data_IF_125711134067
#
_entry.id   IF_125711134067
#
_cell.length_a   1.000
_cell.length_b   1.000
_cell.length_c   1.000
_cell.angle_alpha   90.00
_cell.angle_beta   90.00
_cell.angle_gamma   90.00
#
_symmetry.space_group_name_H-M   'P 1'
#
loop_
_entity.id
_entity.type
_entity.pdbx_description
1 polymer ?
#
# COMPACT_ATOMS: atom_id res chain seq x y z
N UNK A 1 -9.00 -3.76 9.11
CA UNK A 1 -9.22 -5.31 8.20
C UNK A 1 -8.40 -5.94 6.96
N UNK A 2 -7.83 -5.23 5.96
CA UNK A 2 -6.70 -6.06 4.83
C UNK A 2 -5.42 -7.03 5.70
N UNK A 3 -5.27 -6.98 6.64
CA UNK A 3 -3.94 -7.43 7.41
C UNK A 3 -4.96 -8.84 7.91
N UNK A 4 -6.16 -8.59 8.81
CA UNK A 4 -6.59 -9.34 9.56
C UNK A 4 -7.27 -10.41 8.55
N UNK A 5 -7.84 -10.12 7.35
CA UNK A 5 -7.98 -11.15 6.40
C UNK A 5 -6.11 -11.73 5.90
N UNK A 6 -5.35 -11.30 5.52
CA UNK A 6 -4.10 -11.74 5.18
C UNK A 6 -3.38 -12.77 6.16
N UNK A 7 -4.23 -12.78 7.55
CA UNK A 7 -3.86 -13.23 8.68
C UNK A 7 -4.57 -14.42 8.60
N UNK A 8 -6.07 -14.69 8.48
CA UNK A 8 -6.87 -15.12 8.26
C UNK A 8 -6.53 -16.22 6.96
N UNK A 9 -6.57 -15.80 5.88
CA UNK A 9 -6.05 -16.52 4.71
C UNK A 9 -4.90 -17.33 4.62
N UNK A 10 -3.43 -16.49 5.07
CA UNK A 10 -2.23 -17.15 4.72
C UNK A 10 -1.04 -17.86 5.74
N UNK A 11 -1.71 -16.87 7.20
CA UNK A 11 -1.55 -17.37 8.58
C UNK A 11 -2.00 -18.20 9.23
N UNK A 12 -3.15 -18.36 8.96
CA UNK A 12 -4.12 -19.46 10.08
C UNK A 12 -4.46 -20.36 9.10
N UNK A 13 -4.32 -20.47 7.07
CA UNK A 13 -5.25 -20.70 6.30
C UNK A 13 -6.50 -21.32 6.23
N UNK A 14 -7.27 -20.32 6.82
CA UNK A 14 -8.71 -20.50 6.85
C UNK A 14 -9.48 -19.31 5.50
N UNK A 15 -8.68 -19.51 4.67
CA UNK A 15 -9.23 -18.86 3.72
C UNK A 15 -10.68 -19.73 2.55
N UNK A 16 -11.43 -19.68 2.25
CA UNK A 16 -12.96 -19.84 1.89
C UNK A 16 -12.07 -20.75 0.60
N UNK A 17 -12.71 -22.41 1.43
CA UNK A 17 -12.75 -23.51 0.34
C UNK A 17 -13.91 -23.22 -0.87
N UNK A 18 -13.98 -24.54 -1.64
CA UNK A 18 -15.20 -24.71 -2.38
C UNK A 18 -16.74 -24.92 -2.29
N UNK A 19 -16.88 -24.77 -0.60
CA UNK A 19 -18.24 -25.34 -0.03
C UNK A 19 -18.13 -23.28 1.00
N UNK A 20 -17.90 -22.82 0.41
CA UNK A 20 -17.16 -21.22 1.45
C UNK A 20 -16.73 -21.67 3.10
N UNK A 21 -16.79 -22.12 3.44
CA UNK A 21 -16.24 -22.41 4.37
C UNK A 21 -14.56 -22.58 5.37
N UNK A 22 -14.09 -21.83 6.10
CA UNK A 22 -12.65 -21.87 6.40
C UNK A 22 -12.24 -23.30 5.98
N UNK A 23 -10.76 -23.10 5.31
CA UNK A 23 -10.14 -24.24 4.88
C UNK A 23 -9.80 -25.23 5.94
N UNK A 24 -8.49 -24.83 6.41
CA UNK A 24 -8.01 -25.43 7.66
C UNK A 24 -8.95 -25.73 8.84
N UNK A 25 -9.65 -25.30 9.83
CA UNK A 25 -10.84 -25.11 10.70
C UNK A 25 -11.65 -26.18 10.20
N UNK A 26 -11.96 -26.22 8.60
CA UNK A 26 -12.84 -27.68 8.46
C UNK A 26 -12.18 -28.80 8.03
N UNK A 27 -10.98 -29.11 8.51
CA UNK A 27 -10.86 -29.96 7.98
C UNK A 27 -9.24 -30.11 6.93
N UNK A 28 -9.57 -29.25 6.27
CA UNK A 28 -8.36 -29.10 5.07
C UNK A 28 -6.75 -29.95 5.46
N UNK A 29 -6.46 -30.60 4.82
CA UNK A 29 -5.57 -30.91 4.55
C UNK A 29 -4.28 -30.55 4.35
N UNK A 30 -3.35 -30.49 5.45
CA UNK A 30 -1.64 -30.04 5.67
C UNK A 30 -0.71 -30.71 5.43
N UNK A 31 0.05 -30.15 4.84
CA UNK A 31 1.38 -30.49 4.22
C UNK A 31 2.95 -29.78 4.47
N UNK A 32 3.82 -30.84 5.26
CA UNK A 32 5.08 -29.80 5.59
C UNK A 32 5.74 -29.17 4.32
N UNK A 33 6.19 -28.26 4.31
CA UNK A 33 7.35 -27.48 3.14
C UNK A 33 8.08 -27.28 3.86
N UNK A 34 9.50 -27.77 3.73
CA UNK A 34 10.75 -28.05 3.22
C UNK A 34 11.39 -26.20 2.88
N UNK A 35 11.21 -25.51 2.21
CA UNK A 35 11.27 -24.59 2.09
C UNK A 35 10.76 -23.16 2.76
N UNK A 36 9.97 -23.60 3.32
CA UNK A 36 8.74 -22.50 4.15
C UNK A 36 8.75 -22.70 5.75
N UNK A 37 9.74 -23.90 6.06
CA UNK A 37 10.13 -24.74 7.59
C UNK A 37 8.36 -24.76 8.34
N UNK A 38 7.32 -25.19 7.67
CA UNK A 38 6.17 -25.12 8.38
C UNK A 38 5.50 -25.86 7.15
N UNK A 39 3.99 -26.47 8.52
CA UNK A 39 3.08 -26.48 7.13
C UNK A 39 2.24 -26.17 6.73
N UNK A 40 1.87 -25.95 5.15
CA UNK A 40 1.11 -25.31 4.32
C UNK A 40 -0.15 -25.96 3.24
N UNK A 41 -1.19 -25.75 3.29
CA UNK A 41 -2.58 -26.53 2.84
C UNK A 41 -2.01 -27.22 1.54
N UNK A 42 -2.48 -28.69 1.45
CA UNK A 42 -2.23 -29.60 -0.05
C UNK A 42 -2.07 -28.82 -0.84
N UNK A 43 -1.20 -28.89 -1.85
CA UNK A 43 -1.60 -28.14 -3.36
C UNK A 43 -0.93 -27.11 -3.26
N UNK A 44 -0.61 -25.83 -2.15
CA UNK A 44 0.11 -25.01 -2.33
C UNK A 44 1.82 -25.07 -2.05
N UNK A 45 2.38 -24.29 -2.33
CA UNK A 45 3.76 -24.03 -2.82
C UNK A 45 4.54 -22.68 -2.08
N UNK A 46 5.90 -23.41 -1.61
CA UNK A 46 6.37 -22.04 -1.23
C UNK A 46 7.49 -20.82 -2.41
N UNK A 47 7.23 -20.39 -2.62
CA UNK A 47 7.92 -19.32 -3.41
C UNK A 47 8.60 -17.93 -3.07
N UNK A 48 9.48 -17.26 -3.87
CA UNK A 48 9.90 -15.88 -3.50
C UNK A 48 9.05 -14.92 -4.15
N UNK A 49 9.32 -13.43 -3.45
CA UNK A 49 8.65 -12.37 -4.07
C UNK A 49 9.12 -12.22 -5.59
N UNK A 50 10.27 -12.89 -5.69
CA UNK A 50 10.93 -12.23 -7.06
C UNK A 50 10.39 -13.35 -8.13
N UNK A 51 10.04 -14.50 -7.58
CA UNK A 51 9.31 -15.44 -8.58
C UNK A 51 7.15 -14.48 -9.10
N UNK A 52 7.17 -13.63 -7.90
CA UNK A 52 5.86 -12.90 -8.08
C UNK A 52 5.75 -11.34 -8.48
N UNK A 53 7.04 -10.62 -8.63
CA UNK A 53 7.27 -9.16 -9.09
C UNK A 53 8.97 -9.12 -9.83
N UNK A 54 8.87 -8.15 -10.39
CA UNK A 54 10.13 -7.55 -11.08
C UNK A 54 10.37 -5.94 -10.32
N UNK A 55 11.60 -6.17 -10.40
CA UNK A 55 11.96 -4.76 -9.53
C UNK A 55 12.41 -3.75 -11.17
N UNK A 56 11.77 -2.56 -10.69
CA UNK A 56 12.23 -1.63 -11.93
C UNK A 56 13.21 -0.47 -11.31
N UNK A 57 14.04 0.00 -12.02
CA UNK A 57 15.03 1.18 -12.15
C UNK A 57 15.04 2.33 -12.61
N UNK A 58 13.98 2.35 -13.88
CA UNK A 58 13.90 3.65 -14.59
C UNK A 58 13.52 4.82 -13.82
N UNK A 59 15.17 5.60 -13.95
CA UNK A 59 15.05 6.99 -13.37
C UNK A 59 15.33 8.23 -14.73
N UNK A 60 14.41 9.24 -13.74
CA UNK A 60 15.11 10.47 -14.36
C UNK A 60 15.73 11.29 -13.75
N UNK A 61 15.95 12.34 -13.89
CA UNK A 61 16.61 14.22 -14.04
C UNK A 61 15.09 14.56 -13.79
N UNK A 62 14.53 15.50 -12.88
CA UNK A 62 13.46 16.12 -12.42
C UNK A 62 13.54 17.18 -13.23
N UNK A 63 12.81 17.63 -14.38
CA UNK A 63 12.99 19.18 -15.12
C UNK A 63 11.88 20.15 -14.25
N UNK A 64 12.82 21.51 -14.52
CA UNK A 64 12.59 22.22 -13.33
C UNK A 64 11.21 22.92 -13.47
N UNK A 65 10.66 23.14 -14.83
CA UNK A 65 9.96 23.73 -15.36
C UNK A 65 7.89 22.93 -14.70
N UNK A 66 8.13 21.50 -14.36
CA UNK A 66 7.41 20.60 -14.39
C UNK A 66 7.12 20.24 -12.57
N UNK A 67 5.54 19.99 -12.54
CA UNK A 67 4.96 19.84 -11.49
C UNK A 67 5.22 17.86 -11.01
N UNK A 68 5.28 17.42 -10.30
CA UNK A 68 5.36 16.09 -9.81
C UNK A 68 4.70 15.65 -8.58
N UNK A 69 4.13 14.58 -8.76
CA UNK A 69 4.09 13.90 -7.64
C UNK A 69 4.52 12.73 -7.08
N UNK A 70 5.03 13.52 -6.09
CA UNK A 70 6.51 12.90 -5.97
C UNK A 70 6.06 12.13 -4.19
N UNK A 71 6.64 10.63 -4.26
CA UNK A 71 6.58 9.89 -3.60
C UNK A 71 7.84 9.74 -2.61
N UNK A 72 8.27 10.66 -1.92
CA UNK A 72 8.98 10.62 -1.05
C UNK A 72 8.99 10.04 0.64
N UNK A 73 9.97 9.61 1.09
CA UNK A 73 9.94 9.88 2.75
C UNK A 73 9.47 10.52 3.17
N UNK A 74 9.51 11.94 3.39
CA UNK A 74 8.92 12.64 3.97
C UNK A 74 7.43 12.58 3.91
N UNK A 75 6.81 12.61 2.65
CA UNK A 75 6.06 12.77 2.20
C UNK A 75 5.04 11.50 2.75
N UNK A 76 5.39 10.49 2.58
CA UNK A 76 5.28 9.19 3.21
C UNK A 76 4.85 9.68 4.77
N UNK A 77 5.60 10.10 5.33
CA UNK A 77 5.91 10.36 6.68
C UNK A 77 4.63 11.23 7.22
N UNK A 78 4.28 12.22 6.21
CA UNK A 78 3.34 13.10 6.60
C UNK A 78 2.10 13.11 6.37
N UNK A 79 1.74 12.24 4.71
CA UNK A 79 0.32 11.94 5.04
C UNK A 79 -0.26 10.64 4.28
N UNK A 80 0.84 9.88 4.30
CA UNK A 80 1.08 8.55 3.84
C UNK A 80 1.15 8.27 2.13
N UNK A 81 1.27 8.97 1.55
CA UNK A 81 1.22 9.47 -0.18
C UNK A 81 2.58 10.14 -0.66
N UNK A 82 2.20 10.83 -1.59
CA UNK A 82 3.00 11.52 -1.95
C UNK A 82 2.36 13.28 -1.44
N UNK A 83 3.98 13.92 -2.04
CA UNK A 83 3.68 15.61 -2.24
C UNK A 83 3.62 16.13 -4.12
N UNK A 84 2.66 17.41 -4.33
CA UNK A 84 3.25 17.73 -5.13
C UNK A 84 4.66 18.96 -4.78
N UNK A 85 5.54 18.07 -6.03
CA UNK A 85 6.55 19.17 -5.81
C UNK A 85 7.39 19.73 -6.84
N UNK A 86 8.01 20.89 -7.44
CA UNK A 86 8.59 21.90 -8.29
C UNK A 86 9.59 20.93 -8.67
N UNK A 87 9.93 20.57 -10.17
CA UNK A 87 10.92 19.80 -10.24
C UNK A 87 12.24 20.77 -10.10
N UNK A 88 12.22 21.78 -10.03
CA UNK A 88 13.51 22.69 -9.46
C UNK A 88 13.72 22.48 -8.13
N UNK A 89 12.76 21.94 -7.19
CA UNK A 89 13.20 21.88 -5.65
C UNK A 89 13.53 20.57 -5.41
N UNK A 90 13.74 19.33 -6.69
CA UNK A 90 14.00 17.88 -6.61
C UNK A 90 15.52 17.76 -7.18
N UNK A 91 16.63 18.19 -6.36
CA UNK A 91 17.74 18.15 -6.25
C UNK A 91 18.55 16.47 -6.93
N UNK A 92 17.84 15.33 -6.97
CA UNK A 92 18.22 14.29 -7.41
C UNK A 92 17.94 13.40 -8.40
N UNK A 93 18.16 12.77 -8.92
CA UNK A 93 17.21 11.35 -10.12
C UNK A 93 16.24 10.64 -8.94
N UNK A 94 15.26 10.64 -9.67
CA UNK A 94 14.20 10.17 -9.42
C UNK A 94 13.63 8.71 -9.91
N UNK A 95 13.05 7.29 -9.59
CA UNK A 95 12.14 6.38 -10.23
C UNK A 95 10.64 7.34 -10.82
N UNK A 96 10.73 6.75 -12.55
CA UNK A 96 9.60 7.01 -12.76
C UNK A 96 8.32 5.77 -12.54
N UNK A 97 7.24 6.21 -12.11
CA UNK A 97 6.21 5.85 -10.99
C UNK A 97 5.00 5.51 -12.53
N UNK A 98 4.72 4.20 -12.39
CA UNK A 98 3.18 3.87 -12.77
C UNK A 98 2.09 3.13 -11.81
N UNK A 99 1.22 3.46 -12.34
CA UNK A 99 -0.14 3.09 -11.72
C UNK A 99 -0.22 1.59 -11.52
N UNK A 100 -0.10 1.13 -10.41
CA UNK A 100 -0.59 -0.19 -9.75
C UNK A 100 0.94 -0.80 -9.25
N UNK A 101 1.88 -0.16 -9.46
CA UNK A 101 3.42 -0.64 -8.84
C UNK A 101 3.10 -0.19 -7.25
N UNK A 102 4.06 -1.40 -6.70
CA UNK A 102 4.56 -1.46 -5.13
C UNK A 102 5.64 -0.58 -5.11
N UNK A 103 5.94 0.43 -4.26
CA UNK A 103 6.64 0.78 -3.15
C UNK A 103 7.34 0.20 -2.01
N UNK A 104 8.63 0.02 -1.98
CA UNK A 104 8.77 -0.32 -0.58
C UNK A 104 10.14 0.18 -0.41
N UNK A 105 10.48 0.90 0.87
CA UNK A 105 11.45 1.38 1.45
C UNK A 105 12.20 0.55 1.94
N UNK A 106 13.59 1.15 1.16
CA UNK A 106 15.11 -0.07 1.63
C UNK A 106 15.54 0.40 3.29
N UNK A 107 14.96 2.38 3.21
CA UNK A 107 15.50 3.04 4.15
C UNK A 107 14.07 2.58 5.84
N UNK A 108 15.47 1.88 6.95
CA UNK A 108 14.93 1.35 7.71
C UNK A 108 13.65 0.79 8.28
N UNK A 109 13.71 -0.21 7.59
CA UNK A 109 12.19 -1.14 6.99
C UNK A 109 11.23 -1.44 8.05
N UNK A 110 11.93 -0.77 9.28
CA UNK A 110 10.90 -1.14 10.28
C UNK A 110 9.80 -0.34 10.77
N UNK A 111 10.28 0.50 10.01
CA UNK A 111 8.90 2.13 10.04
C UNK A 111 7.50 1.23 9.09
N UNK A 112 8.37 -0.01 7.98
CA UNK A 112 6.90 0.09 7.03
C UNK A 112 6.38 0.72 6.07
N UNK A 113 7.14 1.33 5.52
CA UNK A 113 6.78 2.52 4.55
C UNK A 113 6.47 1.68 2.99
N UNK A 114 5.33 1.45 3.30
CA UNK A 114 4.75 0.69 1.45
C UNK A 114 3.69 1.37 1.29
N UNK A 115 3.95 1.49 -0.54
CA UNK A 115 2.72 2.39 -1.36
C UNK A 115 2.21 1.61 -2.54
N UNK A 116 1.25 1.52 -2.29
CA UNK A 116 0.85 0.78 -4.09
C UNK A 116 0.27 2.59 -4.65
N UNK A 117 1.23 2.48 -5.93
CA UNK A 117 1.01 3.82 -6.60
C UNK A 117 -0.65 3.83 -7.52
N UNK A 118 -1.25 4.90 -7.33
CA UNK A 118 -2.42 5.27 -7.63
C UNK A 118 -2.16 5.87 -9.16
N UNK A 119 -3.42 5.89 -9.52
CA UNK A 119 -3.57 6.54 -10.94
C UNK A 119 -3.30 8.12 -10.67
N UNK A 120 -2.43 8.59 -12.00
CA UNK A 120 -1.30 9.81 -11.36
C UNK A 120 -0.82 10.06 -12.87
N UNK A 121 -0.42 11.52 -12.63
CA UNK A 121 0.15 11.81 -13.56
C UNK A 121 2.00 12.51 -13.38
N UNK A 122 2.97 12.06 -14.45
CA UNK A 122 4.28 12.70 -13.61
C UNK A 122 4.25 12.26 -12.24
N UNK A 123 4.14 11.21 -12.13
CA UNK A 123 4.85 10.11 -11.07
C UNK A 123 6.36 9.48 -10.88
N UNK A 124 6.83 10.60 -9.70
CA UNK A 124 7.86 9.93 -9.56
C UNK A 124 8.31 10.01 -8.02
N UNK A 125 9.30 8.71 -7.69
CA UNK A 125 9.72 8.07 -6.34
C UNK A 125 11.06 8.10 -6.18
N UNK A 126 11.27 8.42 -4.48
CA UNK A 126 12.51 8.30 -4.05
C UNK A 126 13.43 6.93 -4.56
N UNK A 127 14.48 7.55 -4.83
CA UNK A 127 15.63 6.22 -5.18
C UNK A 127 15.79 5.38 -3.96
N UNK A 128 15.16 5.41 -2.44
CA UNK A 128 15.00 5.02 -1.20
C UNK A 128 14.44 3.65 -1.29
N UNK A 129 13.28 4.00 -2.65
CA UNK A 129 12.31 3.12 -2.41
C UNK A 129 12.96 1.70 -3.51
N UNK A 130 12.37 0.22 -3.39
CA UNK A 130 12.30 -0.58 -4.23
C UNK A 130 11.22 -0.61 -4.84
N UNK A 131 10.80 -0.50 -6.15
CA UNK A 131 9.50 -0.03 -6.95
C UNK A 131 9.66 -1.85 -7.80
N UNK A 132 8.54 -2.32 -7.32
CA UNK A 132 7.78 -3.71 -7.65
C UNK A 132 6.30 -3.78 -8.57
N UNK A 133 7.08 -4.37 -9.41
CA UNK A 133 6.27 -4.72 -10.87
C UNK A 133 5.38 -5.97 -10.64
N UNK A 134 4.61 -6.29 -9.90
CA UNK A 134 3.72 -7.63 -10.30
C UNK A 134 3.62 -8.25 -11.53
N UNK A 135 4.15 -9.60 -11.68
CA UNK A 135 3.79 -10.03 -13.01
C UNK A 135 2.67 -10.50 -13.49
N UNK A 136 1.22 -10.42 -12.66
CA UNK A 136 0.19 -10.45 -12.61
C UNK A 136 -0.34 -9.79 -11.40
N UNK A 137 -1.23 -8.44 -12.28
CA UNK A 137 -2.10 -7.41 -11.70
C UNK A 137 -2.79 -7.95 -10.29
N UNK A 138 -3.72 -9.13 -10.57
CA UNK A 138 -5.03 -9.70 -9.83
C UNK A 138 -3.92 -10.18 -8.71
N UNK A 139 -2.72 -10.47 -8.65
CA UNK A 139 -1.63 -10.95 -7.35
C UNK A 139 -1.09 -9.42 -6.44
N UNK A 140 -1.29 -8.54 -7.32
CA UNK A 140 -0.85 -7.11 -6.57
C UNK A 140 -1.22 -7.26 -4.56
N UNK A 141 -3.19 -7.06 -4.63
CA UNK A 141 -3.18 -7.20 -3.36
C UNK A 141 -2.50 -7.94 -2.55
N UNK A 142 -2.34 -9.32 -2.96
CA UNK A 142 -1.13 -10.35 -2.36
C UNK A 142 0.09 -9.94 -2.17
N UNK A 143 0.77 -9.30 -2.92
CA UNK A 143 1.79 -8.60 -2.58
C UNK A 143 1.88 -7.87 -1.50
N UNK A 144 1.45 -6.76 -2.14
CA UNK A 144 0.89 -5.42 -1.13
C UNK A 144 1.17 -6.16 0.24
N UNK A 145 -0.35 -6.91 0.66
CA UNK A 145 0.21 -7.52 2.37
C UNK A 145 0.91 -8.79 2.78
N UNK A 146 1.64 -9.06 1.19
CA UNK A 146 2.63 -9.40 2.16
C UNK A 146 4.34 -8.50 2.70
N UNK A 147 4.19 -7.91 1.98
CA UNK A 147 5.06 -6.55 1.96
C UNK A 147 5.19 -5.83 3.26
N UNK A 148 3.75 -5.97 3.96
CA UNK A 148 3.32 -5.12 4.71
C UNK A 148 3.34 -5.77 6.07
N UNK A 149 3.30 -7.26 6.01
CA UNK A 149 3.39 -7.95 6.89
C UNK A 149 4.53 -8.15 7.79
N UNK A 150 4.44 -8.39 9.33
CA UNK A 150 4.90 -8.57 10.48
C UNK A 150 6.17 -9.33 10.21
N UNK A 151 6.33 -10.47 9.40
CA UNK A 151 7.01 -10.97 8.83
C UNK A 151 8.17 -10.43 7.97
N UNK A 152 7.61 -10.30 7.05
CA UNK A 152 8.35 -9.43 5.85
C UNK A 152 9.00 -8.54 6.55
N UNK A 153 8.74 -7.22 7.19
CA UNK A 153 9.25 -5.98 8.26
C UNK A 153 10.60 -6.64 8.54
N UNK A 154 10.21 -8.29 10.22
CA UNK A 154 11.13 -8.99 10.68
C UNK A 154 12.22 -9.08 9.68
N UNK A 155 12.10 -10.26 8.73
CA UNK A 155 13.12 -10.55 7.67
C UNK A 155 13.94 -9.07 7.15
N UNK A 156 13.33 -8.31 6.72
CA UNK A 156 13.97 -6.98 6.05
C UNK A 156 14.90 -6.11 6.98
N UNK A 157 14.14 -6.15 8.68
CA UNK A 157 15.00 -5.39 9.49
C UNK A 157 16.09 -6.10 10.08
N UNK A 158 16.08 -7.59 10.41
CA UNK A 158 17.59 -7.98 10.35
C UNK A 158 18.41 -8.18 9.86
N UNK A 159 18.45 -8.24 7.81
CA UNK A 159 18.89 -8.28 7.06
C UNK A 159 19.62 -6.35 6.80
N UNK A 160 19.03 -5.33 7.22
CA UNK A 160 19.52 -4.09 7.28
C UNK A 160 20.48 -3.52 8.10
N UNK A 161 21.36 -3.34 6.54
CA UNK A 161 22.87 -2.89 7.10
C UNK A 161 22.96 -1.18 7.10
N UNK A 162 24.32 -0.61 8.00
CA UNK A 162 24.37 0.49 7.62
C UNK A 162 25.19 1.02 8.89
N UNK A 163 26.18 2.01 8.76
CA UNK A 163 26.69 2.52 9.68
C UNK A 163 26.81 2.99 10.84
N UNK A 164 25.22 3.54 11.23
CA UNK A 164 24.58 4.34 11.94
C UNK A 164 22.91 3.05 11.98
N UNK A 165 22.39 3.72 13.29
CA UNK A 165 20.77 3.23 13.43
C UNK A 165 19.63 3.62 12.77
N UNK A 166 20.43 5.41 12.37
CA UNK A 166 19.37 5.80 11.41
C UNK A 166 19.40 5.87 10.38
N UNK A 167 20.22 4.61 9.54
CA UNK A 167 20.30 4.96 8.35
C UNK A 167 20.69 3.56 7.69
N UNK A 168 19.91 2.72 8.37
CA UNK A 168 20.22 1.01 7.89
C UNK A 168 19.32 1.05 6.34
N UNK A 169 19.80 -0.20 5.92
CA UNK A 169 19.36 -0.37 4.84
C UNK A 169 18.96 -1.82 4.23
N UNK A 170 17.85 -2.24 3.67
CA UNK A 170 18.17 -3.35 3.08
C UNK A 170 18.16 -3.59 1.82
N UNK A 171 19.43 -4.42 1.09
CA UNK A 171 19.24 -4.67 -0.26
C UNK A 171 17.82 -5.13 -1.03
N UNK A 172 17.79 -4.33 -2.29
CA UNK A 172 16.73 -5.26 -2.98
C UNK A 172 16.47 -6.50 -3.38
N UNK A 173 18.02 -6.99 -3.34
CA UNK A 173 17.69 -8.61 -3.57
C UNK A 173 17.65 -10.05 -2.18
N UNK A 174 17.72 -8.87 -1.39
CA UNK A 174 17.10 -9.72 -0.08
C UNK A 174 16.13 -9.47 0.15
N UNK A 175 15.28 -8.45 0.21
CA UNK A 175 14.06 -7.81 -0.12
C UNK A 175 13.32 -8.92 -1.29
N UNK A 176 13.44 -9.30 -2.61
CA UNK A 176 13.16 -9.80 -2.91
C UNK A 176 13.27 -11.97 -2.79
N UNK A 177 14.37 -12.18 -2.02
CA UNK A 177 14.39 -13.50 -1.83
C UNK A 177 13.80 -13.87 -0.93
N UNK A 178 12.65 -12.64 -0.13
CA UNK A 178 11.59 -13.33 1.06
C UNK A 178 10.89 -14.22 0.14
N UNK A 179 10.46 -15.49 0.81
CA UNK A 179 9.60 -16.40 0.74
C UNK A 179 8.22 -16.41 0.90
N UNK A 180 7.06 -16.91 0.55
CA UNK A 180 5.63 -16.38 0.63
C UNK A 180 5.06 -18.04 0.22
N UNK A 181 4.14 -18.78 1.37
CA UNK A 181 2.94 -19.21 0.36
C UNK A 181 2.18 -18.65 -0.75
N UNK A 182 2.16 -20.07 -1.92
CA UNK A 182 1.40 -19.19 -2.94
C UNK A 182 0.23 -20.63 -3.62
N UNK A 183 -0.80 -20.01 -3.84
CA UNK A 183 -1.70 -20.91 -4.76
C UNK A 183 -2.82 -20.48 -5.29
N UNK A 184 -2.16 -19.76 -6.68
CA UNK A 184 -2.81 -19.02 -7.87
C UNK A 184 -3.88 -19.14 -7.67
N UNK A 185 -5.53 -19.58 -7.65
CA UNK A 185 -6.26 -19.17 -7.52
C UNK A 185 -7.04 -18.53 -6.20
N UNK A 186 -6.26 -18.69 -5.19
CA UNK A 186 -6.55 -18.31 -3.87
C UNK A 186 -6.06 -16.61 -3.53
N UNK A 187 -4.76 -16.88 -4.30
CA UNK A 187 -3.95 -15.48 -4.20
C UNK A 187 -4.78 -14.44 -4.77
N UNK A 188 -5.18 -14.72 -6.48
CA UNK A 188 -6.27 -13.93 -6.80
C UNK A 188 -7.42 -13.33 -6.52
N UNK A 189 -8.29 -14.36 -5.61
CA UNK A 189 -9.35 -14.12 -4.83
C UNK A 189 -8.83 -12.84 -4.38
N UNK A 190 -7.97 -13.38 -3.49
CA UNK A 190 -7.59 -12.40 -2.29
C UNK A 190 -7.04 -10.95 -2.76
N UNK A 191 -6.33 -11.30 -4.09
CA UNK A 191 -5.92 -10.22 -4.61
C UNK A 191 -7.18 -9.12 -5.09
N UNK A 192 -7.81 -9.38 -5.44
CA UNK A 192 -9.04 -8.52 -6.14
C UNK A 192 -10.02 -7.98 -4.86
N UNK A 193 -9.65 -8.69 -3.24
CA UNK A 193 -10.47 -8.24 -1.98
C UNK A 193 -9.83 -7.17 -2.35
N UNK A 194 -8.26 -7.33 -2.10
CA UNK A 194 -7.57 -5.45 -1.46
C UNK A 194 -7.84 -5.04 -2.13
N UNK A 195 -7.39 -5.01 -3.78
CA UNK A 195 -7.57 -4.16 -4.41
C UNK A 195 -8.47 -3.36 -4.69
N UNK A 196 -9.87 -3.63 -4.22
CA UNK A 196 -11.01 -2.84 -4.23
C UNK A 196 -10.89 -2.08 -2.62
N UNK A 197 -10.50 -2.34 -1.85
CA UNK A 197 -10.45 -1.40 -0.36
C UNK A 197 -9.46 -0.53 -0.92
N UNK A 198 -8.27 -0.98 -1.75
CA UNK A 198 -7.18 -0.02 -1.78
C UNK A 198 -7.67 0.88 -2.68
N UNK A 199 -8.78 1.00 -3.48
CA UNK A 199 -9.23 1.95 -4.45
C UNK A 199 -10.01 2.53 -3.67
N UNK A 200 -10.64 2.35 -2.83
CA UNK A 200 -11.87 2.68 -1.68
C UNK A 200 -10.93 3.94 -0.65
N UNK A 201 -9.78 3.19 -0.44
CA UNK A 201 -8.67 3.93 0.58
C UNK A 201 -8.13 5.35 -0.65
N UNK A 202 -7.92 4.92 -1.62
CA UNK A 202 -7.31 6.22 -2.65
C UNK A 202 -8.33 7.11 -2.85
N UNK A 203 -9.92 6.64 -3.09
CA UNK A 203 -10.74 7.81 -3.44
C UNK A 203 -10.65 8.85 -1.82
N UNK A 204 -11.13 7.67 -1.12
CA UNK A 204 -10.93 8.92 0.59
C UNK A 204 -9.93 9.61 0.76
N UNK A 205 -9.18 9.15 0.42
CA UNK A 205 -7.78 9.99 0.72
C UNK A 205 -7.87 11.26 -0.41
N UNK A 206 -8.17 11.07 -1.41
CA UNK A 206 -8.53 12.11 -2.45
C UNK A 206 -9.40 13.08 -2.01
N UNK A 207 -10.76 12.81 -1.40
CA UNK A 207 -11.44 13.22 -1.04
C UNK A 207 -11.38 14.45 0.20
N UNK A 208 -10.29 14.01 1.11
CA UNK A 208 -9.65 14.26 2.56
C UNK A 208 -8.47 15.70 2.15
N UNK A 209 -7.88 15.14 0.91
CA UNK A 209 -7.04 16.09 0.53
C UNK A 209 -7.76 17.21 0.01
N UNK A 210 -8.97 16.88 -0.74
CA UNK A 210 -9.91 18.30 -1.31
C UNK A 210 -10.72 18.87 -0.31
N UNK A 211 -11.21 18.42 0.54
CA UNK A 211 -11.78 18.98 1.93
C UNK A 211 -10.70 20.00 2.65
N UNK A 212 -9.30 19.09 2.63
CA UNK A 212 -8.53 20.33 3.79
C UNK A 212 -8.16 21.02 2.69
N UNK A 213 -7.73 21.45 1.40
CA UNK A 213 -7.76 22.47 0.79
C UNK A 213 -8.94 23.94 1.10
N UNK A 214 -10.62 23.35 0.61
CA UNK A 214 -11.26 24.03 1.16
C UNK A 214 -11.71 24.60 2.38
N UNK A 215 -10.60 23.81 3.44
CA UNK A 215 -11.22 24.16 4.89
C UNK A 215 -10.13 25.10 5.03
N UNK A 216 -8.96 25.32 4.18
CA UNK A 216 -7.73 26.09 4.77
C UNK A 216 -8.02 27.07 4.19
N UNK A 217 -9.06 27.31 2.78
CA UNK A 217 -9.34 28.05 1.90
C UNK A 217 -10.32 29.33 2.68
N UNK A 218 -11.10 28.58 3.07
CA UNK A 218 -12.47 29.15 3.73
C UNK A 218 -12.15 29.59 5.32
N UNK A 219 -11.20 29.01 6.30
CA UNK A 219 -11.05 29.10 7.11
C UNK A 219 -10.56 30.21 7.71
N UNK A 220 -9.68 30.84 6.95
CA UNK A 220 -9.29 32.81 7.07
C UNK A 220 -10.22 33.41 6.49
N UNK A 221 -11.12 33.17 5.46
CA UNK A 221 -12.49 34.05 5.12
C UNK A 221 -13.55 34.76 5.74
N UNK A 222 -14.19 32.99 6.73
CA UNK A 222 -14.82 33.13 7.96
C UNK A 222 -14.22 34.01 9.29
N UNK A 223 -12.97 34.03 9.66
CA UNK A 223 -12.36 34.55 10.80
C UNK A 223 -12.25 35.82 10.35
N UNK A 224 -11.96 36.62 9.54
CA UNK A 224 -11.62 37.89 8.54
C UNK A 224 -13.02 38.51 8.64
N UNK A 225 -14.47 37.89 8.50
CA UNK A 225 -15.69 38.51 8.34
C UNK A 225 -16.01 38.59 6.56
N UNK A 226 -15.20 38.28 6.11
CA UNK A 226 -15.22 38.26 4.48
C UNK A 226 -16.11 37.05 3.97
N UNK A 227 -16.73 36.24 4.71
CA UNK A 227 -17.83 34.99 4.39
C UNK A 227 -18.68 34.99 5.65
N UNK A 228 -19.77 34.78 5.20
CA UNK A 228 -20.97 33.92 6.41
C UNK A 228 -21.48 33.09 6.34
N UNK A 229 -21.70 31.80 7.14
CA UNK A 229 -21.96 30.82 7.23
C UNK A 229 -23.76 31.38 7.27
N UNK A 230 -24.14 30.95 6.56
CA UNK A 230 -26.02 31.18 6.53
C UNK A 230 -26.40 29.81 6.97
N UNK A 231 -27.21 29.50 8.55
CA UNK A 231 -27.72 28.62 9.06
C UNK A 231 -28.98 28.53 8.53
N UNK A 232 -29.27 28.68 7.31
CA UNK A 232 -30.48 28.32 6.71
C UNK A 232 -30.76 26.87 6.20
N UNK A 233 -30.68 25.75 7.07
CA UNK A 233 -31.11 24.92 7.21
C UNK A 233 -32.61 24.62 7.27
N UNK A 234 -33.22 24.53 5.80
CA UNK A 234 -34.59 23.85 5.11
C UNK A 234 -34.81 23.18 6.14
N UNK A 235 -36.18 23.39 7.31
CA UNK A 235 -36.82 22.14 7.27
C UNK A 235 -37.02 20.98 7.24
N UNK A 236 -36.66 20.74 5.38
CA UNK A 236 -37.15 19.43 4.14
C UNK A 236 -35.83 18.64 5.02
N UNK A 237 -34.26 19.07 5.67
CA UNK A 237 -33.52 18.29 5.84
C UNK A 237 -33.28 17.52 7.50
N UNK A 238 -33.96 18.34 8.25
CA UNK A 238 -34.38 17.67 9.25
C UNK A 238 -35.20 16.38 9.29
N UNK A 239 -36.22 16.43 8.18
CA UNK A 239 -37.45 15.93 8.42
C UNK A 239 -36.90 14.51 7.32
N UNK A 240 -36.01 14.42 7.05
CA UNK A 240 -35.63 13.07 6.13
C UNK A 240 -34.31 12.19 7.02
N UNK A 241 -33.84 12.66 8.51
CA UNK A 241 -32.56 12.73 9.42
C UNK A 241 -34.09 11.52 10.03
N UNK A 242 -35.27 12.24 10.39
CA UNK A 242 -36.08 11.08 11.26
C UNK A 242 -36.22 10.28 11.43
N UNK A 243 -36.98 9.94 9.67
CA UNK A 243 -37.31 8.83 9.34
C UNK A 243 -36.68 7.56 8.96
N UNK A 244 -35.34 7.41 9.70
CA UNK A 244 -34.83 6.23 9.81
C UNK A 244 -34.15 5.73 11.05
N UNK A 245 -35.03 6.13 12.02
CA UNK A 245 -35.07 5.30 13.43
C UNK A 245 -35.95 4.85 13.62
N UNK A 246 -36.53 3.64 12.97
CA UNK A 246 -36.96 2.68 13.79
C UNK A 246 -36.38 1.33 13.35
#
# INVERSE_FOLDING_TARGET
MAKQLYDYWFVQFDFPNEKGKPYKSSGGAMVWNEKLKREIPQGWSGVSLKDLALTSRNAITPVENEVYQHFSIPSFDACGSYSLDNGSDIKSDKFVLQKGQLLVSKLNPWFNRVVWVPKGTNMIGSTEFVVLNPNNESESGYIYSVIKSPKFIAYCSQAATGTSHSQRRVSPDVLMAFKVVYEQGVVQKYGCLIEKIQKQQAELLSEIAILTKQRDELLPLLMNGQASVNYHLSASFLSSLILYRD
#
